data_IF_460219297235
#
_entry.id   IF_460219297235
#
_cell.length_a   1.000
_cell.length_b   1.000
_cell.length_c   1.000
_cell.angle_alpha   90.00
_cell.angle_beta   90.00
_cell.angle_gamma   90.00
#
_symmetry.space_group_name_H-M   'P 1'
#
loop_
_entity.id
_entity.type
_entity.pdbx_description
1 polymer ?
#
# COMPACT_ATOMS: atom_id res chain seq x y z
N UNK A 1 -20.75 8.48 13.62
CA UNK A 1 -21.44 8.70 12.30
C UNK A 1 -23.02 8.80 12.61
N UNK A 2 -23.50 9.39 11.85
CA UNK A 2 -25.08 9.20 12.09
C UNK A 2 -25.57 7.78 11.18
N UNK A 3 -26.38 7.12 11.62
CA UNK A 3 -27.17 5.77 10.80
C UNK A 3 -27.67 5.98 9.66
N UNK A 4 -28.01 7.22 9.69
CA UNK A 4 -29.05 7.12 8.32
C UNK A 4 -27.84 7.61 7.19
N UNK A 5 -26.58 8.45 7.72
CA UNK A 5 -25.55 8.06 6.13
C UNK A 5 -24.97 7.35 5.95
N UNK A 6 -25.03 6.16 7.14
CA UNK A 6 -24.47 5.06 6.32
C UNK A 6 -25.59 4.01 5.63
N UNK A 7 -26.71 3.79 5.88
CA UNK A 7 -27.37 3.37 5.01
C UNK A 7 -27.21 4.10 3.58
N UNK A 8 -27.41 5.46 3.50
CA UNK A 8 -27.51 5.72 1.91
C UNK A 8 -26.47 5.52 1.17
N UNK A 9 -25.10 5.19 1.65
CA UNK A 9 -23.79 4.90 1.11
C UNK A 9 -23.90 3.30 0.93
N UNK A 10 -24.51 2.62 1.25
CA UNK A 10 -24.41 1.16 1.34
C UNK A 10 -25.20 0.70 0.14
N UNK A 11 -26.60 1.69 0.21
CA UNK A 11 -27.13 1.63 -1.22
C UNK A 11 -26.90 2.23 -2.20
N UNK A 12 -25.68 2.92 -2.09
CA UNK A 12 -25.28 3.77 -3.90
C UNK A 12 -24.39 2.53 -3.87
N UNK A 13 -23.88 1.87 -2.86
CA UNK A 13 -22.24 0.91 -3.11
C UNK A 13 -22.89 -0.43 -3.45
N UNK A 14 -24.04 -0.74 -3.33
CA UNK A 14 -24.75 -2.22 -4.19
C UNK A 14 -25.04 -1.85 -5.29
N UNK A 15 -25.88 -0.76 -5.36
CA UNK A 15 -26.73 -0.18 -7.17
C UNK A 15 -25.63 0.30 -7.78
N UNK A 16 -24.70 0.95 -7.56
CA UNK A 16 -23.76 1.57 -8.53
C UNK A 16 -22.17 1.14 -8.22
N UNK A 17 -21.36 -0.05 -7.85
CA UNK A 17 -20.55 -0.11 -7.46
C UNK A 17 -20.01 -1.31 -7.06
N UNK A 18 -20.42 -2.42 -8.06
CA UNK A 18 -20.65 -3.81 -7.86
C UNK A 18 -19.19 -4.52 -7.44
N UNK A 19 -18.48 -3.81 -7.50
CA UNK A 19 -16.61 -4.22 -7.21
C UNK A 19 -16.19 -3.88 -6.23
N UNK A 20 -16.58 -3.05 -5.36
CA UNK A 20 -16.42 -2.44 -3.97
C UNK A 20 -16.00 -4.31 -3.31
N UNK A 21 -15.11 -4.41 -2.56
CA UNK A 21 -15.28 -5.63 -1.17
C UNK A 21 -15.47 -5.41 -0.32
N UNK A 22 -14.84 -4.01 0.22
CA UNK A 22 -15.54 -3.28 1.58
C UNK A 22 -14.68 -1.67 1.86
N UNK A 23 -15.50 -1.39 2.56
CA UNK A 23 -14.87 0.04 3.42
C UNK A 23 -14.84 -0.05 4.47
N UNK A 24 -13.47 0.32 5.17
CA UNK A 24 -13.29 1.09 6.48
C UNK A 24 -13.01 2.50 6.32
N UNK A 25 -13.37 2.88 7.52
CA UNK A 25 -13.67 4.09 7.66
C UNK A 25 -12.41 4.42 9.47
N UNK A 26 -11.74 4.96 9.70
CA UNK A 26 -10.67 5.35 10.75
C UNK A 26 -10.84 6.56 11.48
N UNK A 27 -10.99 6.67 12.86
CA UNK A 27 -10.54 7.94 13.28
C UNK A 27 -10.75 8.12 14.47
N UNK A 28 -9.24 8.60 15.27
CA UNK A 28 -9.22 8.50 16.30
C UNK A 28 -8.83 6.95 16.99
N UNK A 29 -7.86 6.52 16.28
CA UNK A 29 -7.53 4.94 16.27
C UNK A 29 -9.05 3.96 16.22
N UNK A 30 -10.07 4.68 16.35
CA UNK A 30 -11.48 3.81 16.22
C UNK A 30 -11.73 3.62 14.81
N UNK A 31 -12.56 1.64 14.78
CA UNK A 31 -13.02 1.89 12.88
C UNK A 31 -14.77 2.73 13.77
N UNK A 32 -15.09 3.89 12.58
CA UNK A 32 -16.19 4.19 13.30
C UNK A 32 -17.32 3.77 12.10
N UNK A 33 -16.77 2.80 10.95
CA UNK A 33 -17.74 1.73 9.96
C UNK A 33 -16.90 1.26 9.54
N UNK A 34 -17.51 0.32 8.85
CA UNK A 34 -16.64 -0.80 8.49
C UNK A 34 -17.88 -1.84 8.21
N UNK A 35 -17.62 -2.08 6.84
CA UNK A 35 -18.82 -2.89 5.71
C UNK A 35 -18.09 -3.55 4.39
N UNK A 36 -18.74 -5.05 4.73
CA UNK A 36 -17.68 -5.64 3.10
C UNK A 36 -19.04 -6.03 2.45
N UNK A 37 -18.71 -6.02 1.11
CA UNK A 37 -19.79 -6.33 0.44
C UNK A 37 -19.41 -7.31 -0.96
N UNK A 38 -20.01 -7.84 -1.85
CA UNK A 38 -20.09 -8.69 -2.96
C UNK A 38 -19.33 -10.27 -2.33
N UNK A 39 -20.28 -10.49 -0.94
CA UNK A 39 -19.53 -11.86 -0.46
C UNK A 39 -18.46 -11.63 0.17
N UNK A 40 -17.29 -10.33 0.19
CA UNK A 40 -15.92 -10.89 1.23
C UNK A 40 -16.43 -10.26 2.60
N UNK A 41 -15.12 -10.47 3.22
CA UNK A 41 -15.23 -10.66 4.58
C UNK A 41 -14.18 -10.26 5.45
N UNK A 42 -13.75 -9.71 6.21
CA UNK A 42 -12.31 -9.32 7.12
C UNK A 42 -11.20 -10.24 6.84
N UNK A 43 -11.81 -11.61 6.58
CA UNK A 43 -10.49 -12.48 6.46
C UNK A 43 -10.30 -13.15 4.58
N UNK A 44 -11.04 -12.38 4.19
CA UNK A 44 -10.44 -12.18 2.29
C UNK A 44 -9.47 -11.49 1.87
N UNK A 45 -8.31 -11.74 1.57
CA UNK A 45 -7.62 -11.59 0.94
C UNK A 45 -7.69 -10.72 -0.51
N UNK A 46 -7.15 -9.53 -0.66
CA UNK A 46 -7.91 -8.56 -1.78
C UNK A 46 -6.23 -7.82 -2.77
N UNK A 47 -5.97 -8.04 -3.76
CA UNK A 47 -5.38 -7.59 -4.48
C UNK A 47 -4.95 -6.28 -4.52
N UNK A 48 -4.23 -5.06 -3.74
CA UNK A 48 -4.24 -3.89 -3.46
C UNK A 48 -3.33 -3.32 -4.76
N UNK A 49 -2.85 -3.55 -5.09
CA UNK A 49 -2.24 -3.35 -6.69
C UNK A 49 -1.15 -2.09 -5.95
N UNK A 50 -1.28 -1.09 -6.22
CA UNK A 50 -0.12 -0.07 -6.44
C UNK A 50 -0.57 1.01 -4.73
N UNK A 51 -1.18 0.14 -3.88
CA UNK A 51 -1.29 0.10 -2.50
C UNK A 51 0.04 0.00 -1.64
N UNK A 52 0.63 -1.18 -2.05
CA UNK A 52 1.69 -1.94 -2.05
C UNK A 52 2.65 -1.03 -1.93
N UNK A 53 2.79 -0.04 -2.99
CA UNK A 53 4.54 0.80 -2.55
C UNK A 53 4.77 1.87 -1.61
N UNK A 54 3.50 2.41 -1.20
CA UNK A 54 3.21 2.98 0.00
C UNK A 54 3.80 2.17 1.42
N UNK A 55 3.41 1.14 1.30
CA UNK A 55 4.02 0.00 2.40
C UNK A 55 5.29 -0.06 2.25
N UNK A 56 6.04 -0.39 0.74
CA UNK A 56 7.28 -0.24 0.82
C UNK A 56 8.19 0.74 1.40
N UNK A 57 7.30 1.62 0.37
CA UNK A 57 7.68 3.34 0.88
C UNK A 57 7.97 3.81 1.99
N UNK A 58 7.14 3.18 3.53
CA UNK A 58 6.99 2.81 4.50
C UNK A 58 8.47 2.51 5.16
N UNK A 59 8.72 1.26 4.58
CA UNK A 59 10.03 0.06 5.29
C UNK A 59 11.00 1.05 4.96
N UNK A 60 11.04 1.89 3.69
CA UNK A 60 12.48 2.40 3.64
C UNK A 60 12.71 3.01 4.85
N UNK A 61 11.75 4.18 5.20
CA UNK A 61 11.46 5.01 6.21
C UNK A 61 12.23 4.53 7.14
N UNK A 62 11.31 3.48 7.70
CA UNK A 62 11.70 2.66 9.04
C UNK A 62 13.60 2.14 8.80
N UNK A 63 13.85 1.71 7.62
CA UNK A 63 15.78 1.15 7.46
C UNK A 63 16.56 2.29 8.09
N UNK A 64 16.04 3.45 7.04
CA UNK A 64 16.31 5.06 7.40
C UNK A 64 16.81 5.25 9.05
N UNK A 65 15.40 5.04 9.52
CA UNK A 65 15.73 5.97 11.24
C UNK A 65 16.45 4.48 11.80
N UNK A 66 16.48 3.63 11.56
CA UNK A 66 17.47 2.42 12.04
C UNK A 66 18.55 1.77 11.43
N UNK A 67 19.44 3.18 10.90
CA UNK A 67 20.30 3.29 9.95
C UNK A 67 21.09 1.82 8.89
N UNK A 68 19.89 1.12 8.46
CA UNK A 68 20.05 0.22 7.43
C UNK A 68 20.31 0.54 6.35
N UNK A 69 19.94 1.93 6.02
CA UNK A 69 20.16 2.74 4.57
C UNK A 69 20.64 4.00 5.52
N UNK A 70 21.65 4.91 4.79
CA UNK A 70 21.88 5.94 5.17
C UNK A 70 21.13 7.12 4.47
N UNK A 71 20.83 7.15 3.10
CA UNK A 71 20.13 7.72 2.25
C UNK A 71 19.73 7.35 1.00
N UNK A 72 18.27 8.18 0.60
CA UNK A 72 18.02 7.35 -0.60
C UNK A 72 18.68 7.51 -1.65
N UNK A 73 19.67 8.23 -1.57
CA UNK A 73 20.51 8.17 -3.17
C UNK A 73 21.42 7.08 -3.19
N UNK A 74 21.51 6.40 -2.06
CA UNK A 74 22.14 4.69 -2.08
C UNK A 74 21.50 3.89 -3.07
N UNK A 75 22.69 3.56 -3.92
CA UNK A 75 22.53 2.06 -5.01
C UNK A 75 22.26 1.46 -4.80
N UNK A 76 20.44 1.10 -4.53
CA UNK A 76 20.01 -0.97 -4.69
C UNK A 76 20.91 -1.86 -5.09
N UNK A 77 21.69 -1.67 -5.81
CA UNK A 77 22.90 -2.80 -6.16
C UNK A 77 23.89 -2.84 -4.89
N UNK A 78 24.16 -2.16 -4.07
CA UNK A 78 25.16 -2.16 -3.00
C UNK A 78 24.47 -3.26 -2.13
N UNK A 79 23.21 -3.71 -1.95
CA UNK A 79 22.72 -4.58 -0.75
C UNK A 79 22.36 -5.20 -1.46
N UNK A 80 22.50 -5.86 -2.76
CA UNK A 80 22.05 -6.98 -3.53
C UNK A 80 23.85 -7.72 -3.69
N UNK A 81 24.52 -7.64 -3.26
CA UNK A 81 26.08 -8.22 -3.46
C UNK A 81 26.02 -9.73 -4.29
N UNK A 82 25.01 -10.38 -4.96
CA UNK A 82 24.64 -11.34 -5.42
C UNK A 82 24.67 -11.46 -6.92
N UNK A 83 24.24 -10.05 -7.39
CA UNK A 83 23.88 -9.41 -8.90
C UNK A 83 25.38 -9.40 -9.32
N UNK A 84 26.41 -10.61 -9.48
CA UNK A 84 27.80 -9.70 -10.45
C UNK A 84 26.98 -9.10 -11.28
N UNK A 85 28.09 -7.91 -11.29
CA UNK A 85 28.04 -6.65 -12.95
C UNK A 85 27.02 -7.56 -14.35
N UNK A 86 26.05 -7.39 -14.48
CA UNK A 86 25.50 -7.60 -15.72
C UNK A 86 26.01 -6.06 -16.26
N UNK A 87 26.86 -6.16 -16.97
CA UNK A 87 27.15 -5.04 -17.90
C UNK A 87 26.06 -4.12 -18.87
N UNK A 88 25.45 -3.06 -18.34
CA UNK A 88 24.77 -2.49 -19.26
C UNK A 88 23.12 -2.19 -18.77
N UNK A 89 22.92 -2.34 -17.55
CA UNK A 89 21.48 -2.05 -16.75
C UNK A 89 21.52 -0.83 -15.88
N UNK A 90 20.57 -0.24 -16.36
CA UNK A 90 20.42 1.17 -15.30
C UNK A 90 20.43 1.01 -14.05
N UNK A 91 21.05 1.42 -13.27
CA UNK A 91 21.30 1.58 -11.65
C UNK A 91 20.19 2.35 -11.28
N UNK A 92 19.62 2.27 -10.57
CA UNK A 92 18.43 2.98 -9.63
C UNK A 92 19.09 3.57 -8.16
N UNK A 93 18.89 4.42 -7.80
CA UNK A 93 18.53 4.71 -6.13
C UNK A 93 17.82 3.88 -5.89
N UNK A 94 17.75 3.80 -4.33
CA UNK A 94 16.77 3.70 -3.32
C UNK A 94 15.39 4.88 -3.67
N UNK A 95 16.02 5.93 -3.93
CA UNK A 95 14.61 6.69 -4.02
C UNK A 95 13.23 6.62 -5.33
N UNK A 96 14.16 5.97 -6.41
CA UNK A 96 14.03 5.81 -7.79
C UNK A 96 13.06 4.05 -7.83
N UNK A 97 13.65 3.60 -7.39
CA UNK A 97 12.96 1.85 -6.68
C UNK A 97 11.84 2.16 -5.46
N UNK A 98 11.69 3.15 -4.83
CA UNK A 98 10.64 2.96 -3.99
C UNK A 98 9.67 3.79 -4.73
N UNK A 99 10.02 4.11 -5.40
CA UNK A 99 8.92 5.43 -6.38
C UNK A 99 8.48 4.82 -7.58
N UNK A 100 9.35 3.94 -8.73
CA UNK A 100 9.19 3.68 -10.05
C UNK A 100 8.61 2.29 -10.25
N UNK A 101 8.05 1.54 -9.01
CA UNK A 101 7.45 0.22 -9.55
C UNK A 101 6.03 0.94 -10.57
N UNK A 102 6.45 1.12 -11.74
CA UNK A 102 5.45 1.84 -12.94
C UNK A 102 5.68 0.35 -13.66
#
# INVERSE_FOLDING_TARGET
MKQDQTASLEIKIEKEYGNIAGIIVLKDDAAVYENYFNQCSESDLIHVFSVTKSVISMLFGIAMDKGCIKNLDERVIDFFRIIKSAKGKKQYSILQSAICLQ
#
